data_IF_052695295162
#
_entry.id   IF_052695295162
#
_cell.length_a   1.000
_cell.length_b   1.000
_cell.length_c   1.000
_cell.angle_alpha   90.00
_cell.angle_beta   90.00
_cell.angle_gamma   90.00
#
_symmetry.space_group_name_H-M   'P 1'
#
loop_
_entity.id
_entity.type
_entity.pdbx_description
1 polymer ?
#
# COMPACT_ATOMS: atom_id res chain seq x y z
N UNK A 1 -14.45 -9.00 5.56
CA UNK A 1 -15.42 -7.32 5.76
C UNK A 1 -15.86 -7.00 4.26
N UNK A 2 -17.11 -6.86 4.26
CA UNK A 2 -16.93 -6.64 2.51
C UNK A 2 -16.62 -4.85 2.22
N UNK A 3 -15.22 -5.37 1.70
CA UNK A 3 -14.24 -4.40 0.88
C UNK A 3 -14.65 -4.21 -0.20
N UNK A 4 -14.65 -2.52 -1.16
CA UNK A 4 -14.86 -2.89 -2.51
C UNK A 4 -14.06 -1.90 -3.07
N UNK A 5 -13.75 -2.38 -4.26
CA UNK A 5 -12.77 -1.68 -4.90
C UNK A 5 -13.48 0.00 -5.04
N UNK A 6 -12.20 0.62 -4.62
CA UNK A 6 -12.49 2.17 -4.24
C UNK A 6 -12.50 2.82 -3.44
N UNK A 7 -12.98 1.49 -2.08
CA UNK A 7 -12.67 2.05 -0.42
C UNK A 7 -11.57 2.39 -0.31
N UNK A 8 -11.60 3.72 0.51
CA UNK A 8 -10.35 3.97 1.19
C UNK A 8 -10.20 3.41 2.60
N UNK A 9 -8.98 2.69 3.02
CA UNK A 9 -8.67 1.93 4.63
C UNK A 9 -7.47 2.47 4.86
N UNK A 10 -7.39 2.19 6.24
CA UNK A 10 -6.41 2.77 6.58
C UNK A 10 -5.20 1.32 6.85
N UNK A 11 -4.17 1.45 6.45
CA UNK A 11 -3.27 0.00 6.36
C UNK A 11 -1.89 0.58 7.70
N UNK A 12 -1.59 -1.11 7.99
CA UNK A 12 -0.49 -0.81 9.14
C UNK A 12 0.61 -1.34 7.82
N UNK A 13 1.39 -0.56 7.22
CA UNK A 13 2.39 -1.68 6.46
C UNK A 13 3.48 -0.82 7.05
N UNK A 14 4.28 -1.78 7.63
CA UNK A 14 5.98 -1.97 7.55
C UNK A 14 6.74 -0.99 6.61
N UNK A 15 7.03 -0.22 7.18
CA UNK A 15 7.91 0.41 6.60
C UNK A 15 9.59 0.13 6.59
N UNK A 16 9.77 -0.05 5.36
CA UNK A 16 11.46 -1.05 5.36
C UNK A 16 12.74 -0.12 5.80
N UNK A 17 12.66 1.31 5.42
CA UNK A 17 13.94 1.75 6.01
C UNK A 17 13.86 1.92 7.65
N UNK A 18 14.79 1.46 7.74
CA UNK A 18 15.43 1.52 9.75
C UNK A 18 15.33 3.04 9.63
N UNK A 19 15.07 3.74 9.26
CA UNK A 19 15.19 5.36 10.29
C UNK A 19 13.42 5.72 10.08
N UNK A 20 12.74 5.00 9.18
CA UNK A 20 11.21 5.39 9.99
C UNK A 20 10.44 3.78 10.12
N UNK A 21 11.14 3.13 11.09
CA UNK A 21 10.46 1.99 11.78
C UNK A 21 9.14 2.54 12.57
N UNK A 22 8.69 3.67 12.54
CA UNK A 22 7.57 3.95 13.09
C UNK A 22 6.08 3.46 12.56
N UNK A 23 5.64 2.56 12.56
CA UNK A 23 4.09 2.45 12.06
C UNK A 23 3.74 3.20 11.34
N UNK A 24 3.81 3.70 10.34
CA UNK A 24 3.03 4.76 9.59
C UNK A 24 1.63 3.74 9.47
N UNK A 25 0.68 4.44 9.56
CA UNK A 25 -0.89 3.89 9.05
C UNK A 25 -1.54 4.59 7.66
N UNK A 26 -0.94 4.63 6.66
CA UNK A 26 -1.22 5.29 5.61
C UNK A 26 -3.06 4.95 5.21
N UNK A 27 -3.69 6.14 4.66
CA UNK A 27 -4.72 5.89 3.54
C UNK A 27 -4.37 4.74 2.20
N UNK A 28 -5.14 4.13 2.18
CA UNK A 28 -5.01 3.05 0.73
C UNK A 28 -6.06 2.98 0.31
N UNK A 29 -6.46 2.85 -1.01
CA UNK A 29 -7.79 2.73 -2.16
C UNK A 29 -7.67 1.26 -2.30
N UNK A 30 -8.24 0.36 -2.11
CA UNK A 30 -8.91 -1.10 -2.75
C UNK A 30 -9.14 -0.71 -4.01
N UNK A 31 -7.88 -2.09 -5.02
CA UNK A 31 -7.73 -2.15 -6.26
C UNK A 31 -8.08 -3.00 -6.60
N UNK A 32 -8.34 -4.24 -5.86
CA UNK A 32 -8.40 -5.67 -6.32
C UNK A 32 -10.22 -5.51 -6.64
N UNK A 33 -10.24 -6.24 -7.37
CA UNK A 33 -12.07 -6.47 -7.87
C UNK A 33 -12.76 -6.99 -6.45
N UNK A 34 -14.29 -6.74 -7.32
CA UNK A 34 -15.23 -7.17 -5.83
C UNK A 34 -15.28 -8.30 -5.62
N UNK A 35 -14.98 -9.59 -7.04
CA UNK A 35 -15.23 -10.91 -6.88
C UNK A 35 -14.10 -11.55 -6.11
N UNK A 36 -13.24 -10.82 -6.63
CA UNK A 36 -11.82 -11.53 -5.70
C UNK A 36 -12.34 -10.92 -4.07
N UNK A 37 -12.36 -9.73 -3.63
CA UNK A 37 -12.36 -9.29 -2.50
C UNK A 37 -13.29 -9.53 -1.82
N UNK A 38 -14.17 -10.76 -2.09
CA UNK A 38 -15.42 -11.58 -1.15
C UNK A 38 -14.89 -13.09 -1.27
N UNK A 39 -13.53 -13.11 -2.32
CA UNK A 39 -13.08 -14.93 -1.97
C UNK A 39 -11.73 -15.21 -1.15
N UNK A 40 -10.99 -13.71 -1.20
CA UNK A 40 -9.84 -13.83 -0.59
C UNK A 40 -9.65 -13.50 0.55
N UNK A 41 -9.37 -14.00 1.90
CA UNK A 41 -8.99 -13.05 3.03
C UNK A 41 -8.06 -11.93 2.93
N UNK A 42 -7.45 -11.45 1.59
CA UNK A 42 -6.54 -10.32 1.37
C UNK A 42 -6.85 -9.18 0.49
N UNK A 43 -6.68 -8.43 0.05
CA UNK A 43 -7.41 -7.34 -0.46
C UNK A 43 -5.70 -6.89 -1.06
N UNK A 44 -5.92 -6.40 -2.30
CA UNK A 44 -4.51 -6.10 -3.15
C UNK A 44 -5.35 -4.05 -2.92
N UNK A 45 -3.95 -3.03 -2.41
CA UNK A 45 -3.94 -2.05 -2.10
C UNK A 45 -3.10 -1.16 -2.44
N UNK A 46 -3.16 0.23 -2.78
CA UNK A 46 -2.72 1.27 -3.34
C UNK A 46 -2.72 2.39 -1.99
N UNK A 47 -1.19 2.48 -0.91
CA UNK A 47 -0.99 3.68 -0.54
C UNK A 47 -0.54 4.73 -0.76
N UNK A 48 -1.77 5.89 -0.04
CA UNK A 48 -1.36 7.45 -0.63
C UNK A 48 -0.22 8.33 0.22
N UNK A 49 0.34 9.06 -0.25
CA UNK A 49 1.23 10.08 0.51
C UNK A 49 0.85 11.54 0.42
N UNK A 50 0.74 12.71 1.17
CA UNK A 50 0.65 13.84 1.20
C UNK A 50 1.84 14.62 0.54
N UNK A 51 2.71 13.59 0.80
CA UNK A 51 3.99 14.16 0.35
C UNK A 51 4.02 14.39 -0.84
N UNK A 52 3.98 15.36 -1.84
CA UNK A 52 4.38 15.74 -3.32
C UNK A 52 5.64 15.57 -3.48
N UNK A 53 6.63 16.08 -2.88
CA UNK A 53 7.87 16.53 -2.99
C UNK A 53 8.74 15.28 -3.47
N UNK A 54 8.30 14.35 -3.57
CA UNK A 54 9.47 12.43 -3.87
C UNK A 54 9.09 12.78 -5.38
N UNK A 55 10.61 13.17 -5.84
CA UNK A 55 11.43 12.73 -7.07
C UNK A 55 10.93 11.11 -7.25
N UNK A 56 10.21 10.64 -8.02
CA UNK A 56 10.13 9.57 -8.92
C UNK A 56 11.20 8.98 -9.23
N UNK A 57 12.26 8.12 -8.41
CA UNK A 57 12.70 6.96 -9.08
C UNK A 57 11.91 6.06 -8.38
N UNK A 58 11.53 5.00 -9.65
CA UNK A 58 10.33 3.95 -9.24
C UNK A 58 10.94 3.28 -8.39
N UNK A 59 12.65 2.58 -9.05
CA UNK A 59 13.07 1.71 -8.20
C UNK A 59 13.40 1.66 -6.30
N UNK A 60 13.30 3.09 -5.89
CA UNK A 60 13.68 3.38 -4.77
C UNK A 60 12.42 2.81 -3.53
N UNK A 61 11.54 2.79 -4.17
CA UNK A 61 10.38 2.99 -3.11
C UNK A 61 9.74 1.19 -3.33
N UNK A 62 10.20 0.24 -4.01
CA UNK A 62 9.89 -1.13 -4.73
C UNK A 62 10.73 -1.52 -3.83
N UNK A 63 12.04 -1.68 -3.74
CA UNK A 63 13.20 -2.13 -3.23
C UNK A 63 12.80 -1.74 -1.65
N UNK A 64 12.79 -0.78 -0.92
CA UNK A 64 12.11 -0.66 0.14
C UNK A 64 11.33 -1.15 0.42
N UNK A 65 10.18 -1.64 -0.40
CA UNK A 65 8.67 -2.04 0.39
C UNK A 65 8.64 -3.72 -0.30
N UNK A 66 10.42 -4.62 0.23
CA UNK A 66 10.71 -5.50 -0.18
C UNK A 66 10.42 -6.43 -1.24
N UNK A 67 9.90 -5.50 -2.28
CA UNK A 67 8.97 -5.95 -3.71
C UNK A 67 10.51 -5.97 -5.01
N UNK A 68 11.08 -6.77 -4.79
CA UNK A 68 12.01 -6.95 -6.44
C UNK A 68 11.07 -7.22 -7.36
N UNK A 69 10.87 -6.14 -8.43
CA UNK A 69 9.96 -6.62 -9.86
C UNK A 69 11.62 -7.25 -10.16
N UNK A 70 11.32 -8.69 -10.83
CA UNK A 70 11.81 -8.98 -11.90
C UNK A 70 11.63 -9.38 -13.33
#
# INVERSE_FOLDING_TARGET
MKLQKGDVVLCQVPMPSSQFQQFKLPAAVIVSANDINQILDDVMVVPFTSNRNRSFSINQQLESLGVNLI
#
